data_IF_256946466809
#
_entry.id   IF_256946466809
#
_cell.length_a   1.000
_cell.length_b   1.000
_cell.length_c   1.000
_cell.angle_alpha   90.00
_cell.angle_beta   90.00
_cell.angle_gamma   90.00
#
_symmetry.space_group_name_H-M   'P 1'
#
loop_
_entity.id
_entity.type
_entity.pdbx_description
1 polymer ?
#
# COMPACT_ATOMS: atom_id res chain seq x y z
N UNK A 1 -10.04 -8.42 -12.82
CA UNK A 1 -9.73 -8.82 -14.42
C UNK A 1 -8.70 -9.08 -14.41
N UNK A 2 -8.39 -10.07 -15.51
CA UNK A 2 -6.84 -10.17 -15.65
C UNK A 2 -6.42 -9.78 -16.96
N UNK A 3 -5.20 -9.47 -17.43
CA UNK A 3 -4.48 -8.92 -18.77
C UNK A 3 -2.92 -9.02 -18.15
N UNK A 4 -2.04 -9.33 -19.62
CA UNK A 4 -0.78 -9.60 -19.61
C UNK A 4 -0.15 -10.79 -18.55
N UNK A 5 -1.34 -11.89 -18.26
CA UNK A 5 -1.17 -12.92 -17.10
C UNK A 5 -0.96 -12.54 -15.37
N UNK A 6 -1.42 -11.17 -15.50
CA UNK A 6 -1.12 -10.65 -13.92
C UNK A 6 -2.86 -10.85 -13.84
N UNK A 7 -3.29 -10.77 -12.41
CA UNK A 7 -4.91 -10.15 -12.10
C UNK A 7 -4.12 -8.69 -11.75
N UNK A 8 -5.58 -7.97 -11.98
CA UNK A 8 -5.53 -6.62 -11.52
C UNK A 8 -6.72 -6.63 -10.24
N UNK A 9 -6.26 -5.61 -9.46
CA UNK A 9 -7.03 -5.16 -8.45
C UNK A 9 -6.97 -3.38 -8.57
N UNK A 10 -8.38 -3.04 -7.62
CA UNK A 10 -7.92 -1.42 -7.72
C UNK A 10 -7.86 -0.99 -6.06
N UNK A 11 -7.35 0.41 -6.15
CA UNK A 11 -7.21 0.85 -4.50
C UNK A 11 -8.28 1.58 -5.08
N UNK A 12 -9.40 1.42 -3.99
CA UNK A 12 -10.88 2.12 -3.84
C UNK A 12 -10.82 3.41 -2.87
N UNK A 13 -9.38 4.00 -2.28
CA UNK A 13 -9.26 4.97 -1.50
C UNK A 13 -8.66 6.21 -2.56
N UNK A 14 -8.24 5.60 -3.89
CA UNK A 14 -8.25 7.01 -5.17
C UNK A 14 -8.80 6.81 -6.14
N UNK A 15 -9.90 5.60 -6.29
CA UNK A 15 -10.48 5.31 -7.53
C UNK A 15 -11.84 4.95 -6.86
N UNK A 16 -13.01 5.32 -7.67
CA UNK A 16 -14.25 5.16 -7.18
C UNK A 16 -14.66 6.31 -5.71
N UNK A 17 -13.49 7.39 -5.81
CA UNK A 17 -14.01 7.86 -4.81
C UNK A 17 -15.03 9.44 -4.90
N UNK A 18 -15.78 8.83 -6.13
CA UNK A 18 -17.41 10.00 -6.13
C UNK A 18 -18.27 8.94 -5.95
N UNK A 19 -18.25 7.81 -5.22
CA UNK A 19 -19.29 7.21 -4.29
C UNK A 19 -18.22 7.09 -2.90
N UNK A 20 -20.04 6.62 -2.33
CA UNK A 20 -19.46 6.27 -0.97
C UNK A 20 -18.78 5.40 -0.51
N UNK A 21 -18.02 5.35 0.53
CA UNK A 21 -17.14 4.10 0.78
C UNK A 21 -17.65 2.93 1.10
N UNK A 22 -18.72 2.30 1.18
CA UNK A 22 -19.32 1.07 1.59
C UNK A 22 -19.85 0.70 -0.10
N UNK A 23 -20.27 1.44 -1.05
CA UNK A 23 -20.79 1.72 -2.39
C UNK A 23 -19.53 0.74 -3.46
N UNK A 24 -17.93 1.53 -3.10
CA UNK A 24 -17.22 1.45 -4.02
C UNK A 24 -16.17 -0.06 -4.37
N UNK A 25 -16.81 -0.94 -3.26
CA UNK A 25 -16.47 -2.43 -3.64
C UNK A 25 -17.11 -3.44 -4.15
N UNK A 26 -18.78 -2.30 -4.73
CA UNK A 26 -20.03 -3.46 -5.52
C UNK A 26 -19.23 -2.63 -7.26
N UNK A 27 -18.66 -1.17 -6.86
CA UNK A 27 -18.15 -0.30 -8.21
C UNK A 27 -17.23 -1.34 -9.00
N UNK A 28 -16.18 -1.43 -8.21
CA UNK A 28 -15.23 -2.13 -8.93
C UNK A 28 -15.39 -3.63 -9.14
N UNK A 29 -16.23 -4.40 -8.50
CA UNK A 29 -17.04 -5.63 -9.04
C UNK A 29 -17.97 -5.80 -10.56
N UNK A 30 -18.74 -4.27 -10.46
CA UNK A 30 -19.14 -4.12 -11.59
C UNK A 30 -18.32 -3.74 -12.67
N UNK A 31 -17.21 -2.87 -13.10
CA UNK A 31 -16.49 -2.81 -13.39
C UNK A 31 -15.25 -3.99 -13.88
N UNK A 32 -15.72 -5.11 -13.35
CA UNK A 32 -14.65 -6.25 -13.67
C UNK A 32 -13.49 -6.90 -12.51
N UNK A 33 -13.62 -5.82 -11.79
CA UNK A 33 -12.36 -6.58 -10.98
C UNK A 33 -13.06 -7.52 -9.97
N UNK A 34 -11.49 -8.00 -9.28
CA UNK A 34 -12.13 -9.25 -8.17
C UNK A 34 -11.26 -9.19 -7.40
N UNK A 35 -10.66 -7.85 -6.81
CA UNK A 35 -9.72 -7.51 -5.72
C UNK A 35 -9.98 -5.91 -5.45
N UNK A 36 -10.00 -5.49 -4.41
CA UNK A 36 -9.63 -3.97 -4.08
C UNK A 36 -8.32 -3.52 -2.41
N UNK A 37 -8.20 -2.48 -2.58
CA UNK A 37 -7.47 -2.19 -2.24
C UNK A 37 -7.75 -0.94 -1.39
N UNK A 38 -7.81 -0.88 -0.06
CA UNK A 38 -8.06 0.55 0.75
C UNK A 38 -6.98 1.24 2.04
N UNK A 39 -6.69 2.37 1.47
CA UNK A 39 -5.82 3.04 2.53
C UNK A 39 -6.93 2.73 4.13
N UNK A 40 -6.22 3.18 5.11
CA UNK A 40 -7.05 2.91 6.20
C UNK A 40 -7.81 3.79 5.93
N UNK A 41 -9.57 3.22 5.92
CA UNK A 41 -10.64 4.07 5.90
C UNK A 41 -11.60 5.43 6.88
N UNK A 42 -11.08 5.18 7.86
CA UNK A 42 -11.24 5.58 9.02
C UNK A 42 -10.34 6.72 9.42
N UNK A 43 -10.71 7.64 10.30
CA UNK A 43 -9.79 8.74 11.32
C UNK A 43 -9.36 8.39 12.27
N UNK A 44 -10.80 7.47 13.38
CA UNK A 44 -10.11 6.95 14.00
C UNK A 44 -8.82 5.49 13.97
N UNK A 45 -8.26 5.62 15.02
CA UNK A 45 -7.25 4.18 15.06
C UNK A 45 -7.44 2.61 14.92
N UNK A 46 -9.19 3.30 15.38
CA UNK A 46 -9.71 2.02 16.46
C UNK A 46 -11.13 2.10 15.65
N UNK A 47 -11.78 1.51 14.63
CA UNK A 47 -13.09 1.73 14.63
C UNK A 47 -14.05 1.17 15.22
N UNK A 48 -15.19 1.96 15.53
CA UNK A 48 -16.12 1.13 16.11
C UNK A 48 -16.86 -0.09 14.87
N UNK A 49 -16.83 -1.46 16.30
CA UNK A 49 -17.29 -2.26 15.91
C UNK A 49 -18.71 -2.60 14.18
N UNK A 50 -19.57 -1.32 14.43
CA UNK A 50 -20.43 -1.39 13.50
C UNK A 50 -20.01 -0.95 12.23
N UNK A 51 -18.80 0.14 12.40
CA UNK A 51 -18.14 0.40 10.93
C UNK A 51 -17.52 -0.26 10.72
N UNK A 52 -16.75 -1.24 11.23
CA UNK A 52 -16.14 -2.56 10.51
C UNK A 52 -16.78 -3.54 10.07
N UNK A 53 -17.73 -3.67 10.89
CA UNK A 53 -18.57 -5.00 10.42
C UNK A 53 -19.39 -5.10 9.23
N UNK A 54 -20.10 -2.74 9.16
CA UNK A 54 -20.32 -2.65 7.28
C UNK A 54 -19.21 -2.87 6.19
N UNK A 55 -17.92 -2.28 7.03
CA UNK A 55 -17.28 -2.38 5.92
C UNK A 55 -16.40 -3.77 5.02
N UNK A 56 -16.74 -4.84 5.95
CA UNK A 56 -16.50 -5.96 6.15
C UNK A 56 -17.68 -6.78 5.16
N UNK A 57 -18.42 -6.52 5.43
CA UNK A 57 -19.66 -7.10 4.72
C UNK A 57 -19.79 -6.18 3.49
N UNK A 58 -19.89 -5.36 3.13
CA UNK A 58 -19.79 -4.71 1.83
C UNK A 58 -18.81 -5.20 0.76
N UNK A 59 -17.18 -5.64 1.24
CA UNK A 59 -16.87 -6.16 0.42
C UNK A 59 -17.42 -7.74 0.24
N UNK A 60 -17.47 -8.52 0.86
CA UNK A 60 -17.93 -9.61 0.98
C UNK A 60 -19.37 -9.80 0.21
N UNK A 61 -20.29 -8.77 0.36
CA UNK A 61 -21.45 -9.02 -0.28
C UNK A 61 -20.98 -8.60 -1.84
N UNK A 62 -20.25 -7.96 -1.99
CA UNK A 62 -19.20 -7.62 -3.69
C UNK A 62 -18.52 -8.73 -4.30
N UNK A 63 -18.49 -9.54 -3.68
CA UNK A 63 -17.55 -10.76 -4.24
C UNK A 63 -16.52 -10.56 -4.43
N UNK A 64 -15.86 -9.62 -3.53
CA UNK A 64 -14.29 -9.49 -4.07
C UNK A 64 -13.61 -9.45 -2.97
N UNK A 65 -12.21 -9.65 -3.18
CA UNK A 65 -11.26 -9.77 -1.73
C UNK A 65 -10.92 -8.52 -1.85
N UNK A 66 -10.12 -8.48 -0.37
CA UNK A 66 -9.18 -7.10 0.36
C UNK A 66 -7.78 -7.90 0.06
N UNK A 67 -7.42 -7.02 -0.86
CA UNK A 67 -6.33 -7.72 -1.14
C UNK A 67 -5.07 -6.87 -0.13
N UNK A 68 -5.55 -5.51 -0.37
CA UNK A 68 -4.54 -4.94 0.41
C UNK A 68 -5.32 -3.67 1.44
N UNK A 69 -4.63 -3.73 2.83
CA UNK A 69 -5.23 -2.59 3.52
C UNK A 69 -3.76 -1.92 3.78
N UNK A 70 -4.05 -0.74 4.08
CA UNK A 70 -2.54 0.40 5.24
C UNK A 70 -3.02 0.10 6.93
N UNK A 71 -2.07 0.25 6.98
CA UNK A 71 -2.39 0.17 9.04
C UNK A 71 -2.48 2.29 8.73
N UNK A 72 -2.96 2.95 9.77
CA UNK A 72 -3.33 4.02 10.06
C UNK A 72 -2.39 5.02 8.96
N UNK A 73 -2.90 6.28 8.56
CA UNK A 73 -1.95 6.68 7.42
C UNK A 73 -2.37 7.92 7.71
N UNK A 74 -3.14 8.57 8.92
CA UNK A 74 -3.29 9.62 9.27
C UNK A 74 -3.69 10.71 8.44
N UNK A 75 -3.86 12.40 8.19
CA UNK A 75 -4.53 12.87 7.80
C UNK A 75 -3.80 13.71 6.25
N UNK A 76 -4.33 12.40 5.52
CA UNK A 76 -3.95 12.52 3.79
C UNK A 76 -3.91 14.06 3.43
N UNK A 77 -4.99 14.45 3.32
CA UNK A 77 -5.30 15.91 3.30
C UNK A 77 -4.33 16.73 3.71
N UNK A 78 -3.92 16.67 5.07
CA UNK A 78 -2.79 17.36 5.99
C UNK A 78 -1.52 17.13 5.24
N UNK A 79 -1.63 16.32 4.06
CA UNK A 79 -0.12 15.77 3.77
C UNK A 79 0.58 14.87 4.41
N UNK A 80 0.02 14.23 5.48
CA UNK A 80 0.43 13.35 6.16
C UNK A 80 0.73 11.85 5.40
N UNK A 81 1.43 10.90 5.94
CA UNK A 81 2.05 9.62 4.48
C UNK A 81 2.29 8.38 5.75
N UNK A 82 1.41 8.33 6.37
CA UNK A 82 1.94 7.45 7.64
C UNK A 82 1.54 7.68 8.93
N UNK A 83 1.99 6.35 10.47
CA UNK A 83 2.14 7.36 11.20
C UNK A 83 2.85 6.26 12.36
N UNK A 84 3.64 5.26 11.58
CA UNK A 84 4.34 4.33 11.60
C UNK A 84 5.66 5.01 12.49
N UNK A 85 6.57 6.35 12.29
CA UNK A 85 7.52 6.19 13.11
C UNK A 85 7.27 7.69 13.64
N UNK A 86 5.86 8.00 13.92
CA UNK A 86 5.75 9.36 14.11
C UNK A 86 5.71 9.67 15.69
N UNK A 87 6.06 10.42 16.60
CA UNK A 87 6.73 10.26 18.02
C UNK A 87 5.12 10.15 18.37
N UNK A 88 4.81 12.23 18.36
CA UNK A 88 3.03 12.02 18.40
C UNK A 88 2.24 11.66 18.41
N UNK A 89 2.25 10.39 17.44
CA UNK A 89 1.12 9.58 17.36
C UNK A 89 1.53 8.07 17.28
N UNK A 90 2.84 7.29 18.06
CA UNK A 90 2.81 6.30 18.66
C UNK A 90 1.81 5.50 19.11
N UNK A 91 0.57 5.93 20.14
CA UNK A 91 -0.24 5.20 20.75
C UNK A 91 -1.24 5.06 19.62
N UNK A 92 -1.61 6.27 18.88
CA UNK A 92 -2.44 5.68 17.99
C UNK A 92 -2.30 5.14 17.02
N UNK A 93 -1.24 4.16 16.11
CA UNK A 93 -0.42 3.42 15.57
C UNK A 93 -0.60 2.51 16.51
N UNK A 94 0.17 2.40 17.27
CA UNK A 94 -0.22 1.14 18.56
C UNK A 94 -1.48 0.68 18.77
N UNK A 95 -2.33 1.31 18.96
CA UNK A 95 -3.93 0.76 18.98
C UNK A 95 -4.68 0.73 17.51
N UNK A 96 -3.53 0.94 16.60
CA UNK A 96 -4.41 0.45 15.17
C UNK A 96 -3.93 -0.65 14.70
N UNK A 97 -3.01 -1.53 15.38
CA UNK A 97 -2.22 -2.68 14.94
C UNK A 97 -3.29 -3.61 15.25
N UNK A 98 -3.94 -3.88 16.10
CA UNK A 98 -4.87 -5.32 16.47
C UNK A 98 -5.73 -4.86 15.65
N UNK A 99 -6.37 -3.63 15.87
CA UNK A 99 -7.70 -3.48 15.18
C UNK A 99 -7.73 -3.85 13.33
N UNK A 100 -6.63 -3.27 12.73
CA UNK A 100 -5.95 -3.39 11.42
C UNK A 100 -6.18 -5.29 11.29
N UNK A 101 -5.21 -6.21 12.24
CA UNK A 101 -5.12 -7.14 11.43
C UNK A 101 -6.07 -7.98 12.04
N UNK A 102 -7.09 -7.40 13.21
CA UNK A 102 -8.38 -7.98 13.14
C UNK A 102 -9.27 -7.99 11.57
N UNK A 103 -9.61 -7.09 11.12
CA UNK A 103 -10.28 -6.16 10.27
C UNK A 103 -9.93 -7.49 8.86
N UNK A 104 -8.36 -7.32 8.95
CA UNK A 104 -7.29 -7.80 7.91
C UNK A 104 -7.86 -10.05 8.08
N UNK A 105 -8.11 -10.36 9.55
CA UNK A 105 -8.13 -11.85 9.39
C UNK A 105 -9.77 -12.03 9.10
N UNK A 106 -10.79 -10.99 9.37
CA UNK A 106 -11.99 -11.28 9.02
C UNK A 106 -12.47 -11.15 7.59
N UNK A 107 -11.60 -10.02 6.45
CA UNK A 107 -12.22 -10.06 5.46
C UNK A 107 -11.50 -11.11 4.70
N UNK A 108 -10.20 -11.63 5.39
CA UNK A 108 -9.14 -12.69 4.64
C UNK A 108 -8.15 -11.59 3.88
N UNK A 109 -7.80 -10.15 4.27
CA UNK A 109 -6.72 -9.52 3.66
C UNK A 109 -5.45 -10.35 3.81
N UNK A 110 -4.25 -10.58 3.17
CA UNK A 110 -3.33 -11.36 3.69
C UNK A 110 -2.14 -10.17 3.65
N UNK A 111 -2.13 -8.81 3.12
CA UNK A 111 -1.53 -7.60 2.99
C UNK A 111 -1.86 -6.32 3.30
N UNK A 112 -0.54 -5.84 4.98
CA UNK A 112 -0.93 -5.11 5.80
C UNK A 112 0.15 -4.01 5.41
N UNK A 113 0.04 -2.84 4.18
CA UNK A 113 1.06 -1.70 4.46
C UNK A 113 1.10 -0.94 5.47
N UNK A 114 2.31 -0.56 5.72
CA UNK A 114 2.63 0.45 6.74
C UNK A 114 3.36 1.56 6.45
N UNK A 115 2.68 2.52 6.24
CA UNK A 115 3.39 3.55 5.32
C UNK A 115 4.00 4.45 6.65
N UNK A 116 5.60 4.79 6.18
CA UNK A 116 6.00 5.21 7.26
C UNK A 116 6.21 6.54 8.39
N UNK A 117 5.57 7.41 6.97
CA UNK A 117 5.48 8.63 7.97
C UNK A 117 6.39 9.86 7.30
N UNK A 118 5.82 10.45 7.48
CA UNK A 118 6.50 11.95 7.33
C UNK A 118 8.01 12.34 8.26
N UNK A 119 9.08 12.93 8.17
CA UNK A 119 9.92 13.45 8.81
C UNK A 119 9.02 14.61 9.69
N UNK A 120 9.47 14.82 10.55
CA UNK A 120 8.83 15.88 11.79
C UNK A 120 10.02 17.08 11.79
N UNK A 121 11.07 16.87 11.75
CA UNK A 121 12.08 17.42 11.46
C UNK A 121 13.10 17.29 10.81
N UNK A 122 13.23 17.20 9.19
CA UNK A 122 14.10 16.79 8.56
C UNK A 122 15.93 17.10 8.84
N UNK A 123 16.03 18.84 9.69
CA UNK A 123 16.83 19.35 9.84
C UNK A 123 17.60 18.91 11.13
N UNK A 124 17.07 17.99 12.06
CA UNK A 124 17.10 17.81 13.49
C UNK A 124 17.84 16.21 13.52
N UNK A 125 18.59 15.81 13.40
CA UNK A 125 19.12 14.26 13.59
C UNK A 125 19.11 13.73 14.74
N UNK A 126 18.50 14.17 15.33
CA UNK A 126 18.65 13.50 17.29
C UNK A 126 16.16 12.70 16.92
N UNK A 127 15.83 14.14 16.32
CA UNK A 127 14.39 13.33 15.96
C UNK A 127 14.60 12.79 15.18
N UNK A 128 14.87 12.77 13.81
CA UNK A 128 15.50 11.86 12.81
C UNK A 128 15.97 10.12 13.83
N UNK A 129 16.76 10.00 14.47
CA UNK A 129 17.11 8.70 14.75
C UNK A 129 15.94 8.35 15.86
N UNK A 130 15.05 8.82 16.84
CA UNK A 130 14.36 8.51 17.78
C UNK A 130 12.96 8.30 16.42
N UNK A 131 12.44 8.99 15.86
CA UNK A 131 11.59 8.41 14.54
C UNK A 131 12.57 7.20 13.92
N UNK A 132 13.70 6.62 13.59
CA UNK A 132 14.24 5.65 12.92
C UNK A 132 13.85 4.17 14.23
N UNK A 133 14.26 4.32 15.24
CA UNK A 133 13.87 3.49 16.13
C UNK A 133 12.67 3.21 16.54
N UNK A 134 12.08 4.12 17.01
CA UNK A 134 10.12 3.97 16.56
C UNK A 134 9.68 2.88 15.60
N UNK A 135 9.81 3.52 14.61
CA UNK A 135 9.76 2.92 13.67
C UNK A 135 10.12 1.10 13.17
N UNK A 136 11.37 0.93 13.64
CA UNK A 136 11.70 -0.70 14.15
C UNK A 136 11.13 -1.30 15.00
N UNK A 137 10.30 -0.59 15.82
CA UNK A 137 10.13 -0.83 17.21
C UNK A 137 8.18 -1.32 16.77
N UNK A 138 7.86 -0.45 16.57
CA UNK A 138 6.18 -0.49 15.78
C UNK A 138 6.14 -1.54 14.14
N UNK A 139 7.16 -2.22 13.43
CA UNK A 139 7.75 -2.89 12.54
C UNK A 139 7.64 -4.15 13.08
N UNK A 140 7.72 -4.31 14.48
CA UNK A 140 8.39 -5.47 14.77
C UNK A 140 6.67 -5.47 15.65
N UNK A 141 6.24 -4.80 15.93
CA UNK A 141 4.94 -5.05 16.82
C UNK A 141 3.89 -5.53 15.67
N UNK A 142 3.86 -4.68 14.45
CA UNK A 142 3.36 -4.99 13.40
C UNK A 142 3.24 -6.29 12.67
N UNK A 143 4.26 -6.76 12.59
CA UNK A 143 4.77 -7.36 11.82
C UNK A 143 4.59 -8.92 12.42
N UNK A 144 4.57 -9.09 13.95
CA UNK A 144 4.07 -9.77 14.78
C UNK A 144 2.60 -10.23 14.81
N UNK A 145 1.70 -8.96 14.72
CA UNK A 145 0.43 -8.99 14.81
C UNK A 145 -0.24 -9.70 13.61
N UNK A 146 0.53 -9.06 12.37
CA UNK A 146 0.35 -9.43 11.19
C UNK A 146 0.10 -11.22 10.61
N UNK A 147 1.36 -11.56 11.15
CA UNK A 147 2.07 -12.95 11.08
C UNK A 147 0.93 -14.21 12.13
N UNK A 148 0.56 -13.44 13.47
CA UNK A 148 -0.72 -14.12 14.02
C UNK A 148 -2.30 -14.72 13.10
N UNK A 149 -2.15 -13.79 12.06
CA UNK A 149 -3.45 -13.16 11.14
C UNK A 149 -2.94 -13.92 9.47
N UNK A 150 -2.16 -14.55 10.08
CA UNK A 150 -1.44 -15.20 8.23
C UNK A 150 -0.82 -13.81 7.04
N UNK A 151 -0.94 -12.98 7.43
CA UNK A 151 -0.50 -11.47 6.66
C UNK A 151 0.53 -11.60 6.61
N UNK A 152 1.05 -10.38 5.28
CA UNK A 152 2.77 -10.05 5.26
C UNK A 152 2.33 -8.46 5.66
N UNK A 153 3.40 -7.74 6.19
CA UNK A 153 3.55 -5.97 6.61
C UNK A 153 4.45 -6.09 5.22
N UNK A 154 3.78 -4.60 4.34
CA UNK A 154 4.23 -4.05 3.34
C UNK A 154 5.13 -2.69 3.85
N UNK A 155 6.19 -3.06 2.93
CA UNK A 155 7.25 -1.62 3.24
C UNK A 155 6.60 -0.67 1.76
N UNK A 156 6.12 0.61 2.04
CA UNK A 156 6.55 0.86 0.55
C UNK A 156 7.37 1.85 0.31
N UNK A 157 7.96 2.12 -0.83
CA UNK A 157 8.65 3.48 -0.83
C UNK A 157 7.77 4.42 -1.44
N UNK A 158 7.69 5.48 -1.24
CA UNK A 158 6.86 7.30 -1.75
C UNK A 158 8.37 8.30 -2.10
N UNK A 159 8.06 7.99 -3.12
CA UNK A 159 8.69 9.01 -4.11
C UNK A 159 8.70 10.65 -3.14
N UNK A 160 9.66 11.16 -3.12
CA UNK A 160 10.38 12.15 -2.47
C UNK A 160 9.99 13.31 -3.30
N UNK A 161 9.55 13.14 -4.29
CA UNK A 161 9.39 14.79 -5.18
C UNK A 161 8.22 14.88 -5.04
N UNK A 162 6.71 13.78 -4.87
CA UNK A 162 5.64 14.54 -4.41
C UNK A 162 5.59 14.49 -2.65
N UNK A 163 6.03 13.98 -1.79
CA UNK A 163 6.01 13.96 -0.59
C UNK A 163 7.93 14.12 0.03
N UNK A 164 8.08 15.43 -0.34
CA UNK A 164 10.01 15.57 0.23
C UNK A 164 10.17 15.44 1.70
N UNK A 165 9.27 15.30 2.58
CA UNK A 165 9.86 14.93 4.09
C UNK A 165 9.51 13.55 4.31
N UNK A 166 9.21 12.19 3.40
CA UNK A 166 9.18 10.91 3.25
C UNK A 166 10.48 10.30 2.76
N UNK A 167 10.85 9.51 3.98
CA UNK A 167 12.64 9.42 4.08
C UNK A 167 12.52 7.94 3.13
N UNK A 168 11.67 7.38 3.06
CA UNK A 168 11.83 5.66 2.71
C UNK A 168 11.15 5.77 1.16
N UNK A 169 12.14 6.78 0.55
CA UNK A 169 11.78 7.13 -1.22
C UNK A 169 12.33 6.01 -2.14
N UNK A 170 13.28 5.10 -1.80
CA UNK A 170 14.17 3.88 -2.73
C UNK A 170 13.60 2.60 -2.13
N UNK A 171 13.90 1.79 -3.35
CA UNK A 171 13.41 0.18 -2.98
C UNK A 171 14.38 -0.14 -2.03
N UNK A 172 15.65 0.23 -2.28
CA UNK A 172 16.57 -0.02 -1.61
C UNK A 172 16.80 0.43 -0.20
N UNK A 173 16.11 1.52 0.34
CA UNK A 173 15.94 2.00 1.39
C UNK A 173 14.51 1.18 2.26
N UNK A 174 13.60 0.99 1.44
CA UNK A 174 12.70 0.14 2.07
C UNK A 174 13.77 -1.46 2.07
N UNK A 175 14.19 -1.99 1.35
CA UNK A 175 15.06 -3.16 2.01
C UNK A 175 15.47 -3.35 3.13
N UNK A 176 16.62 -2.32 3.29
CA UNK A 176 17.46 -1.93 4.15
C UNK A 176 16.97 -1.98 5.61
N UNK A 177 15.68 -1.15 5.68
CA UNK A 177 14.55 -1.33 6.85
C UNK A 177 14.27 -2.47 6.92
N UNK A 178 13.61 -3.48 6.26
CA UNK A 178 13.37 -4.62 6.16
C UNK A 178 14.30 -5.38 6.72
N UNK A 179 15.35 -5.48 6.30
CA UNK A 179 16.32 -6.12 7.06
C UNK A 179 16.86 -5.80 8.29
N UNK A 180 16.82 -4.65 8.67
CA UNK A 180 16.81 -4.03 10.01
C UNK A 180 16.56 -4.76 10.83
N UNK A 181 14.97 -4.74 10.51
CA UNK A 181 13.82 -5.34 11.38
C UNK A 181 13.64 -6.69 12.05
N UNK A 182 14.02 -7.40 10.36
CA UNK A 182 14.42 -8.95 10.64
C UNK A 182 15.62 -9.33 11.24
N UNK A 183 16.87 -8.48 11.07
CA UNK A 183 17.90 -8.84 12.26
C UNK A 183 17.53 -8.53 14.05
N UNK A 184 16.36 -7.63 14.08
CA UNK A 184 16.39 -7.62 15.28
C UNK A 184 15.24 -9.16 16.13
N UNK A 185 14.29 -9.82 15.21
CA UNK A 185 13.65 -10.79 15.10
C UNK A 185 13.75 -11.77 13.95
N UNK A 186 14.59 -12.59 14.23
CA UNK A 186 14.96 -13.23 12.92
C UNK A 186 13.68 -14.41 12.55
N UNK A 187 12.59 -14.83 13.30
CA UNK A 187 11.71 -15.06 13.21
C UNK A 187 10.29 -14.83 11.96
N UNK A 188 10.87 -13.46 12.28
CA UNK A 188 9.96 -12.67 11.30
C UNK A 188 10.27 -12.55 9.63
N UNK A 189 9.68 -13.38 8.92
CA UNK A 189 9.04 -13.86 7.71
C UNK A 189 8.57 -12.53 6.98
N UNK A 190 7.74 -12.52 7.29
CA UNK A 190 5.95 -11.65 6.76
C UNK A 190 6.46 -10.10 6.58
N UNK A 191 7.88 -9.30 6.39
CA UNK A 191 8.08 -8.13 6.11
C UNK A 191 8.15 -8.06 4.51
N UNK A 192 7.89 -7.58 3.38
CA UNK A 192 8.12 -7.90 2.26
C UNK A 192 7.72 -6.02 1.75
N UNK A 193 8.09 -5.86 0.48
CA UNK A 193 8.47 -4.87 -0.59
C UNK A 193 7.08 -4.47 -0.85
N UNK A 194 5.97 -3.41 -0.80
CA UNK A 194 5.48 -3.02 -1.97
C UNK A 194 6.49 -1.89 -3.09
N UNK A 195 5.97 -2.57 -4.27
CA UNK A 195 6.73 -2.45 -5.06
C UNK A 195 5.95 -1.41 -6.31
N UNK A 196 5.33 0.33 -5.69
CA UNK A 196 4.59 0.76 -6.68
C UNK A 196 5.64 1.76 -7.67
N UNK A 197 4.98 1.29 -8.90
CA UNK A 197 6.29 1.53 -10.04
C UNK A 197 5.99 2.99 -10.05
N UNK A 198 4.66 3.42 -10.05
CA UNK A 198 4.83 5.00 -9.84
C UNK A 198 5.84 5.60 -9.22
N UNK A 199 6.08 5.23 -7.74
CA UNK A 199 6.54 6.03 -6.78
C UNK A 199 8.36 5.48 -7.16
N UNK A 200 8.96 4.47 -8.10
CA UNK A 200 9.74 3.85 -7.65
C UNK A 200 10.68 4.79 -9.42
N UNK A 201 9.30 5.11 -10.22
CA UNK A 201 10.21 5.44 -10.94
C UNK A 201 10.46 7.60 -11.10
N UNK A 202 8.94 7.77 -10.62
CA UNK A 202 9.27 9.03 -9.94
C UNK A 202 11.12 9.52 -9.57
N UNK A 203 11.41 8.39 -8.70
CA UNK A 203 12.48 8.56 -8.19
C UNK A 203 14.03 7.97 -9.17
N UNK A 204 13.95 7.52 -10.53
CA UNK A 204 14.18 7.30 -11.15
C UNK A 204 14.86 5.80 -11.41
N UNK A 205 14.11 5.28 -10.63
CA UNK A 205 15.00 3.71 -10.33
C UNK A 205 14.94 2.85 -11.95
N UNK A 206 15.90 2.01 -12.06
CA UNK A 206 15.42 1.07 -12.87
C UNK A 206 14.51 -0.31 -12.50
N UNK A 207 12.76 0.07 -13.09
CA UNK A 207 12.26 -0.86 -12.75
C UNK A 207 12.76 -1.93 -12.83
N UNK A 208 12.73 -2.47 -14.36
CA UNK A 208 13.18 -3.80 -14.28
C UNK A 208 13.98 -4.15 -13.56
N UNK A 209 15.04 -3.77 -13.38
CA UNK A 209 16.68 -4.51 -12.38
C UNK A 209 15.67 -4.18 -11.31
N UNK A 210 14.83 -3.21 -10.83
CA UNK A 210 14.30 -3.52 -9.08
C UNK A 210 13.64 -4.44 -9.17
N UNK A 211 12.29 -4.98 -9.98
CA UNK A 211 11.55 -6.08 -10.41
C UNK A 211 12.41 -7.68 -10.11
N UNK A 212 13.51 -7.96 -10.80
CA UNK A 212 14.66 -8.52 -11.11
C UNK A 212 15.00 -8.68 -9.35
N UNK A 213 15.89 -8.24 -9.34
CA UNK A 213 16.55 -7.92 -7.94
C UNK A 213 15.58 -8.14 -6.77
N UNK A 214 14.53 -8.00 -6.79
CA UNK A 214 13.62 -8.06 -5.65
C UNK A 214 12.46 -9.02 -5.51
N UNK A 215 12.51 -9.92 -6.42
CA UNK A 215 11.70 -10.46 -7.01
C UNK A 215 10.87 -11.53 -5.44
N UNK A 216 11.77 -12.25 -4.68
CA UNK A 216 11.25 -12.81 -3.78
C UNK A 216 10.72 -12.01 -2.32
N UNK A 217 11.14 -10.72 -3.11
CA UNK A 217 10.55 -9.97 -1.68
C UNK A 217 9.42 -9.08 -1.86
N UNK A 218 9.46 -9.14 -2.95
CA UNK A 218 8.39 -8.83 -3.37
C UNK A 218 6.98 -9.04 -2.91
N UNK A 219 5.90 -8.80 -2.12
CA UNK A 219 4.77 -9.12 -1.32
C UNK A 219 3.54 -8.43 -2.04
N UNK A 220 3.52 -7.45 -2.69
CA UNK A 220 2.79 -6.99 -3.71
C UNK A 220 3.56 -5.27 -5.03
N UNK A 221 2.49 -5.44 -5.73
CA UNK A 221 2.99 -4.37 -6.68
C UNK A 221 1.74 -3.40 -6.59
N UNK A 222 2.31 -2.15 -6.91
CA UNK A 222 1.09 -0.65 -7.18
C UNK A 222 1.30 -0.73 -8.77
N UNK A 223 0.72 0.21 -9.50
CA UNK A 223 0.71 0.50 -10.40
C UNK A 223 0.08 2.09 -11.26
N UNK A 224 0.77 3.53 -11.57
CA UNK A 224 0.44 4.13 -12.02
C UNK A 224 1.42 4.80 -13.04
N UNK A 225 1.09 5.97 -14.11
CA UNK A 225 1.83 5.98 -14.67
C UNK A 225 2.56 7.52 -14.46
N UNK A 226 3.73 7.98 -14.93
CA UNK A 226 4.30 9.22 -14.78
C UNK A 226 4.26 9.79 -16.14
N UNK A 227 4.23 11.48 -15.85
CA UNK A 227 4.20 12.23 -14.47
C UNK A 227 2.76 11.94 -14.67
N UNK A 228 2.40 12.45 -13.17
CA UNK A 228 0.79 12.85 -12.88
C UNK A 228 0.14 11.80 -12.49
N UNK A 229 0.49 10.45 -11.69
CA UNK A 229 -0.14 9.90 -11.35
C UNK A 229 -1.20 9.14 -12.35
N UNK A 230 -1.09 9.10 -13.58
CA UNK A 230 -2.30 8.52 -14.22
C UNK A 230 -2.84 7.43 -14.49
N UNK A 231 -3.58 6.92 -14.98
CA UNK A 231 -3.77 5.34 -15.56
C UNK A 231 -2.76 5.23 -16.78
N UNK A 232 -2.35 3.49 -16.90
CA UNK A 232 -1.62 3.48 -17.39
C UNK A 232 -2.38 3.61 -18.90
N UNK A 233 -0.51 4.01 -19.53
CA UNK A 233 -0.55 4.31 -20.51
C UNK A 233 -0.95 6.36 -20.99
N UNK A 234 -1.45 6.73 -19.91
CA UNK A 234 -1.36 8.23 -19.99
C UNK A 234 -0.02 9.03 -20.03
N UNK A 235 0.91 8.53 -19.40
CA UNK A 235 2.18 8.79 -19.30
C UNK A 235 3.58 8.32 -20.12
N UNK A 236 4.58 8.28 -19.44
CA UNK A 236 5.82 7.81 -20.45
C UNK A 236 6.47 6.65 -20.19
N UNK A 237 5.21 5.91 -19.06
CA UNK A 237 6.54 4.64 -18.33
C UNK A 237 6.05 3.38 -19.27
N UNK A 238 6.66 2.66 -19.95
CA UNK A 238 6.93 1.51 -20.39
C UNK A 238 6.34 0.33 -19.63
N UNK A 239 5.09 0.50 -19.24
CA UNK A 239 4.07 -0.43 -18.76
C UNK A 239 4.04 -1.73 -18.87
N UNK A 240 3.78 -2.15 -19.84
CA UNK A 240 3.84 -3.11 -20.78
C UNK A 240 4.65 -4.10 -20.44
N UNK A 241 6.08 -3.77 -20.94
CA UNK A 241 7.25 -4.67 -20.36
C UNK A 241 7.38 -5.11 -19.35
N UNK A 242 7.24 -4.39 -18.30
CA UNK A 242 7.25 -4.26 -16.74
C UNK A 242 6.08 -5.54 -16.71
N UNK A 243 4.87 -5.38 -17.02
CA UNK A 243 3.75 -6.42 -16.65
C UNK A 243 4.14 -7.53 -17.22
N UNK A 244 5.07 -7.92 -18.73
CA UNK A 244 5.42 -9.68 -19.00
C UNK A 244 6.54 -9.81 -18.15
N UNK A 245 7.60 -9.03 -17.75
CA UNK A 245 8.53 -9.42 -16.71
C UNK A 245 7.65 -9.89 -15.52
N UNK A 246 6.86 -9.29 -14.63
CA UNK A 246 6.02 -9.61 -13.65
C UNK A 246 5.66 -10.93 -13.80
N UNK A 247 4.95 -11.47 -15.09
CA UNK A 247 4.45 -12.67 -15.23
C UNK A 247 5.47 -13.85 -15.58
N UNK A 248 6.49 -13.50 -16.36
CA UNK A 248 7.36 -13.84 -16.61
C UNK A 248 8.09 -14.78 -15.50
N UNK A 249 8.53 -13.93 -14.40
CA UNK A 249 9.00 -13.96 -13.18
C UNK A 249 8.07 -14.89 -12.62
N UNK A 250 6.76 -15.15 -12.32
CA UNK A 250 6.07 -16.13 -12.24
C UNK A 250 5.30 -15.07 -11.09
N UNK A 251 5.17 -13.84 -11.20
CA UNK A 251 4.66 -13.30 -9.66
C UNK A 251 3.01 -13.61 -10.16
N UNK A 252 2.03 -14.42 -8.84
CA UNK A 252 1.29 -14.70 -8.66
C UNK A 252 0.39 -13.82 -7.65
N UNK A 253 0.87 -12.57 -7.50
CA UNK A 253 0.13 -11.60 -6.76
C UNK A 253 -0.65 -11.06 -7.42
N UNK A 254 -1.43 -9.82 -6.76
CA UNK A 254 -2.07 -9.00 -7.98
C UNK A 254 -1.51 -7.58 -7.90
N UNK A 255 -1.93 -6.70 -8.94
CA UNK A 255 -1.33 -5.50 -8.96
C UNK A 255 -2.73 -4.56 -9.04
N UNK A 256 -2.24 -3.95 -7.75
CA UNK A 256 -3.07 -2.83 -7.62
C UNK A 256 -2.99 -1.28 -8.95
N UNK A 257 -3.91 -1.37 -9.04
CA UNK A 257 -4.37 0.12 -9.40
C UNK A 257 -4.62 1.41 -8.62
N UNK A 258 -3.53 2.33 -8.68
CA UNK A 258 -3.23 3.12 -7.34
C UNK A 258 -3.27 4.42 -8.34
N UNK A 259 -4.00 5.32 -9.33
CA UNK A 259 -3.75 6.30 -9.54
C UNK A 259 -4.94 7.18 -9.92
N UNK A 260 -4.48 8.42 -10.48
CA UNK A 260 -5.70 9.84 -9.80
C UNK A 260 -6.76 9.42 -11.64
N UNK A 261 -8.04 9.22 -11.69
CA UNK A 261 -8.28 9.05 -12.83
C UNK A 261 -8.56 10.79 -13.42
N UNK A 262 -8.46 10.53 -14.47
CA UNK A 262 -8.51 11.68 -15.42
C UNK A 262 -10.01 12.47 -15.82
N UNK A 263 -10.97 11.61 -14.90
CA UNK A 263 -12.78 12.29 -15.06
C UNK A 263 -12.74 11.77 -13.15
N UNK A 264 -12.67 12.71 -12.62
CA UNK A 264 -12.48 12.31 -11.06
C UNK A 264 -14.48 12.18 -10.75
N UNK A 265 -15.67 12.28 -11.51
CA UNK A 265 -16.68 11.80 -11.61
C UNK A 265 -17.33 10.83 -11.84
N UNK A 266 -16.40 9.91 -12.79
CA UNK A 266 -16.43 8.77 -13.38
C UNK A 266 -15.00 8.05 -13.57
N UNK A 267 -14.77 7.26 -12.48
CA UNK A 267 -13.43 6.35 -12.60
C UNK A 267 -13.80 5.32 -13.44
N UNK A 268 -14.76 4.82 -14.07
CA UNK A 268 -14.65 3.42 -14.72
C UNK A 268 -14.41 4.00 -16.26
N UNK A 269 -14.17 5.24 -16.53
CA UNK A 269 -13.25 5.71 -18.23
C UNK A 269 -12.19 5.55 -17.91
N UNK A 270 -11.43 5.27 -16.41
CA UNK A 270 -10.01 5.12 -17.20
C UNK A 270 -9.67 3.69 -17.45
N UNK A 271 -10.39 2.52 -17.50
CA UNK A 271 -9.80 1.56 -17.45
C UNK A 271 -10.02 1.22 -19.00
N UNK A 272 -10.15 2.06 -20.06
CA UNK A 272 -10.18 1.77 -21.56
C UNK A 272 -8.34 1.02 -21.80
N UNK A 273 -7.18 0.63 -20.95
CA UNK A 273 -5.99 0.37 -21.06
C UNK A 273 -6.09 -1.07 -21.07
N UNK A 274 -7.18 -1.80 -19.93
CA UNK A 274 -7.10 -2.94 -19.77
C UNK A 274 -8.08 -4.16 -21.30
#
# INVERSE_FOLDING_TARGET
MRTHGLRFDVNCSILFTELPLLERPAAAKAAGFGGVEFWWPWDDPVPGDRAADAFITAIADAGVDLVSLNFITGDIAAGERGLLSVPKAKDAFRANVPACAEIAARAGCTRLNAPYGNRVDPADARLTAEQDELAIENLLLAARAAAAVEADVLIEPINSVDVPSYPIDTSAKAIALINTVRAEDTALGNLKLLADLYHLATMSEDLSAVLARYADQIGHVQVADVPGRGAPGTGTLAIEPLFRQLAAQGYAGWTGLEYVPADPADTTKSFTWL
#
